data_IF_595403239143
#
_entry.id   IF_595403239143
#
_cell.length_a   1.000
_cell.length_b   1.000
_cell.length_c   1.000
_cell.angle_alpha   90.00
_cell.angle_beta   90.00
_cell.angle_gamma   90.00
#
_symmetry.space_group_name_H-M   'P 1'
#
loop_
_entity.id
_entity.type
_entity.pdbx_description
1 polymer ?
#
# COMPACT_ATOMS: atom_id res chain seq x y z
N UNK A 1 -5.59 9.47 33.70
CA UNK A 1 -5.69 9.44 32.42
C UNK A 1 -4.69 10.69 31.95
N UNK A 2 -3.58 10.73 30.99
CA UNK A 2 -3.19 11.87 30.29
C UNK A 2 -3.73 12.36 29.35
N UNK A 3 -4.12 13.38 29.12
CA UNK A 3 -4.64 13.82 27.49
C UNK A 3 -3.52 13.65 26.71
N UNK A 4 -4.34 12.70 25.21
CA UNK A 4 -3.79 12.79 23.84
C UNK A 4 -3.24 14.22 23.73
N UNK A 5 -2.04 14.81 23.49
CA UNK A 5 -1.49 15.95 22.61
C UNK A 5 -2.28 16.27 21.07
N UNK A 6 -3.48 17.01 21.04
CA UNK A 6 -3.47 17.64 19.75
C UNK A 6 -2.28 18.18 18.61
N UNK A 7 -1.90 17.03 17.85
CA UNK A 7 -0.95 17.71 16.96
C UNK A 7 -1.36 18.67 16.06
N UNK A 8 -1.06 19.54 16.15
CA UNK A 8 -1.70 20.78 15.45
C UNK A 8 -0.81 20.38 13.74
N UNK A 9 -1.39 21.33 12.83
CA UNK A 9 -1.43 21.49 11.71
C UNK A 9 -0.41 22.39 11.18
N UNK A 10 1.13 21.64 11.18
CA UNK A 10 2.19 22.31 10.52
C UNK A 10 3.51 21.86 10.92
N UNK A 11 4.28 21.62 9.76
CA UNK A 11 5.56 21.49 9.83
C UNK A 11 6.07 19.95 8.55
N UNK A 12 6.50 20.21 7.74
CA UNK A 12 7.34 20.00 6.97
C UNK A 12 8.62 19.24 7.33
N UNK A 13 8.60 18.53 8.23
CA UNK A 13 9.91 18.14 9.40
C UNK A 13 9.66 16.86 9.25
N UNK A 14 10.84 15.79 9.73
CA UNK A 14 10.92 14.62 9.80
C UNK A 14 10.27 13.86 11.29
N UNK A 15 9.15 13.21 10.71
CA UNK A 15 8.16 12.27 12.08
C UNK A 15 7.99 10.90 11.76
N UNK A 16 7.46 10.50 12.83
CA UNK A 16 7.37 9.09 12.76
C UNK A 16 5.71 8.81 13.44
N UNK A 17 4.84 7.68 13.04
CA UNK A 17 3.41 7.35 13.35
C UNK A 17 3.43 5.92 13.18
N UNK A 18 2.75 5.60 13.98
CA UNK A 18 1.86 4.01 13.50
C UNK A 18 0.79 4.43 12.79
N UNK A 19 0.36 3.17 12.05
CA UNK A 19 -1.15 3.63 11.39
C UNK A 19 -2.24 3.73 12.08
N UNK A 20 -2.75 4.50 11.97
CA UNK A 20 -3.99 5.01 12.35
C UNK A 20 -5.00 3.64 12.56
N UNK A 21 -5.88 3.78 13.29
CA UNK A 21 -7.30 2.48 13.65
C UNK A 21 -7.67 2.40 12.03
N UNK A 22 -7.87 3.60 11.29
CA UNK A 22 -8.82 2.85 10.02
C UNK A 22 -7.73 2.48 9.14
N UNK A 23 -6.07 3.15 8.76
CA UNK A 23 -5.36 2.20 8.35
C UNK A 23 -4.77 0.73 8.23
N UNK A 24 -5.26 0.42 9.97
CA UNK A 24 -5.06 -0.78 10.21
C UNK A 24 -6.21 -1.45 9.29
N UNK A 25 -7.22 -0.90 9.54
CA UNK A 25 -8.59 -1.60 9.25
C UNK A 25 -8.50 -1.65 7.53
N UNK A 26 -7.73 -1.03 6.63
CA UNK A 26 -7.49 -1.17 5.24
C UNK A 26 -6.27 -2.19 5.32
N UNK A 27 -5.66 -2.49 6.18
CA UNK A 27 -4.88 -3.51 6.07
C UNK A 27 -4.89 -4.83 6.56
N UNK A 28 -6.40 -4.94 7.43
CA UNK A 28 -7.05 -5.85 7.68
C UNK A 28 -8.25 -6.24 6.32
N UNK A 29 -8.78 -5.43 5.70
CA UNK A 29 -9.95 -6.17 5.11
C UNK A 29 -8.88 -6.32 3.35
N UNK A 30 -7.85 -5.90 3.24
CA UNK A 30 -7.13 -6.52 2.25
C UNK A 30 -6.65 -7.70 2.23
N UNK A 31 -5.89 -7.93 3.38
CA UNK A 31 -4.68 -8.82 3.78
C UNK A 31 -4.96 -9.92 4.65
N UNK A 32 -6.27 -9.53 5.50
CA UNK A 32 -6.54 -10.35 6.60
C UNK A 32 -5.65 -10.28 7.69
N UNK A 33 -5.17 -11.51 8.18
CA UNK A 33 -3.93 -11.55 9.45
C UNK A 33 -2.67 -11.84 8.76
N UNK A 34 -2.65 -12.22 6.76
CA UNK A 34 -1.37 -11.96 6.75
C UNK A 34 -0.11 -10.60 6.84
N UNK A 35 -1.12 -9.20 6.92
CA UNK A 35 -0.20 -8.21 7.93
C UNK A 35 -0.56 -7.80 9.16
N UNK A 36 0.59 -8.05 10.03
CA UNK A 36 0.66 -6.87 11.12
C UNK A 36 0.61 -5.69 10.87
N UNK A 37 -0.27 -4.98 11.13
CA UNK A 37 -0.84 -3.56 10.67
C UNK A 37 -0.09 -2.84 11.88
N UNK A 38 -0.67 -3.43 13.04
CA UNK A 38 0.31 -2.68 14.18
C UNK A 38 1.53 -3.13 14.72
N UNK A 39 2.64 -3.80 14.08
CA UNK A 39 3.73 -3.10 13.37
C UNK A 39 4.30 -2.31 12.60
N UNK A 40 3.55 -1.90 11.99
CA UNK A 40 3.43 -0.92 10.45
C UNK A 40 4.20 0.59 10.94
N UNK A 41 5.15 1.12 11.25
CA UNK A 41 5.24 2.71 10.94
C UNK A 41 5.03 3.29 9.73
N UNK A 42 4.51 4.83 9.88
CA UNK A 42 5.18 6.06 8.47
C UNK A 42 6.10 6.34 9.23
N UNK A 43 7.54 6.45 8.56
CA UNK A 43 8.60 7.67 8.28
C UNK A 43 8.30 8.63 7.35
N UNK A 44 7.97 10.22 7.94
CA UNK A 44 7.74 11.28 6.82
C UNK A 44 9.66 11.71 6.91
N UNK A 45 9.43 12.00 5.57
CA UNK A 45 10.82 12.83 5.52
C UNK A 45 10.78 14.18 4.30
N UNK A 46 11.06 15.22 4.85
CA UNK A 46 11.29 16.42 4.37
C UNK A 46 12.00 16.03 2.73
N UNK A 47 11.55 16.61 2.12
CA UNK A 47 12.88 16.67 0.44
C UNK A 47 12.35 14.96 0.04
N UNK A 48 12.04 14.29 0.42
CA UNK A 48 11.84 12.89 0.07
C UNK A 48 10.56 13.12 -1.42
N UNK A 49 10.89 12.38 -2.21
CA UNK A 49 10.35 12.52 -3.52
C UNK A 49 8.86 12.13 -3.25
N UNK A 50 8.70 10.25 -3.25
CA UNK A 50 7.36 9.18 -3.31
C UNK A 50 7.35 8.62 -2.49
N UNK A 51 6.65 8.23 -1.42
CA UNK A 51 6.41 6.82 -1.19
C UNK A 51 7.16 5.73 -1.45
N UNK A 52 7.82 4.46 -0.23
CA UNK A 52 8.29 3.50 -0.48
C UNK A 52 7.94 2.75 0.91
N UNK A 53 8.75 1.88 0.51
CA UNK A 53 8.48 0.34 1.72
C UNK A 53 10.06 -0.31 1.87
N UNK A 54 10.68 0.10 3.37
CA UNK A 54 11.79 -0.08 3.75
C UNK A 54 11.39 -1.33 4.59
N UNK A 55 11.08 -2.51 4.29
CA UNK A 55 10.95 -3.77 5.07
C UNK A 55 9.41 -3.91 5.51
N UNK A 56 9.16 -4.67 6.22
CA UNK A 56 8.22 -5.28 6.79
C UNK A 56 7.60 -4.85 8.39
N UNK A 57 7.94 -3.66 8.30
CA UNK A 57 7.09 -2.51 9.46
C UNK A 57 7.39 -1.07 9.18
N UNK A 58 8.26 -0.33 7.79
CA UNK A 58 8.43 0.54 7.63
C UNK A 58 8.20 0.80 6.47
N UNK A 59 7.24 1.98 6.33
CA UNK A 59 6.80 3.00 5.41
C UNK A 59 7.06 4.12 5.16
N UNK A 60 8.15 4.67 4.41
CA UNK A 60 8.37 5.94 4.03
C UNK A 60 7.55 7.21 2.98
N UNK A 61 7.46 7.97 3.47
CA UNK A 61 6.27 8.90 3.11
C UNK A 61 6.83 10.84 2.92
N UNK A 62 6.56 11.58 1.92
CA UNK A 62 6.92 12.32 1.21
C UNK A 62 6.35 13.42 2.65
N UNK A 63 7.05 14.06 3.37
CA UNK A 63 6.41 14.70 4.26
C UNK A 63 5.05 15.34 4.35
N UNK A 64 5.28 16.18 2.74
CA UNK A 64 4.39 17.33 2.24
C UNK A 64 3.18 16.59 1.87
N UNK A 65 2.93 15.17 1.75
CA UNK A 65 1.97 14.33 1.02
C UNK A 65 1.26 13.51 1.97
N UNK A 66 1.83 13.34 3.69
CA UNK A 66 1.63 12.17 4.54
C UNK A 66 0.39 13.16 5.07
N UNK A 67 -0.70 11.95 5.35
CA UNK A 67 -2.00 12.27 5.96
C UNK A 67 -2.04 12.09 7.09
N UNK A 68 -3.15 12.82 7.80
CA UNK A 68 -3.24 12.13 9.72
C UNK A 68 -3.62 10.98 9.39
N UNK A 69 -4.33 10.75 8.63
CA UNK A 69 -5.00 9.14 8.54
C UNK A 69 -5.59 9.16 6.84
N UNK A 70 -4.62 7.86 6.10
CA UNK A 70 -5.24 7.70 4.60
C UNK A 70 -6.61 7.03 4.71
N UNK A 71 -7.40 6.41 5.82
CA UNK A 71 -8.46 5.90 5.84
C UNK A 71 -9.86 7.14 6.08
N UNK A 72 -9.07 8.48 6.56
CA UNK A 72 -10.05 9.51 6.85
C UNK A 72 -11.29 9.71 5.99
N UNK A 73 -12.37 10.47 6.55
CA UNK A 73 -13.40 10.99 5.61
C UNK A 73 -12.35 12.11 4.26
N UNK A 74 -13.51 12.66 3.09
CA UNK A 74 -12.85 13.01 2.36
C UNK A 74 -11.43 12.75 1.63
N UNK A 75 -10.58 12.12 2.36
CA UNK A 75 -9.62 11.39 1.17
C UNK A 75 -9.12 10.99 -0.14
N UNK A 76 -8.71 11.96 -0.77
CA UNK A 76 -9.46 11.26 -2.33
C UNK A 76 -9.08 9.68 -2.40
N UNK A 77 -10.11 8.97 -3.46
CA UNK A 77 -9.89 7.69 -3.43
C UNK A 77 -8.31 7.42 -4.04
N UNK A 78 -7.75 7.95 -4.72
CA UNK A 78 -6.33 8.00 -5.29
C UNK A 78 -5.07 8.09 -4.34
N UNK A 79 -5.32 8.96 -3.46
CA UNK A 79 -4.22 8.57 -2.62
C UNK A 79 -4.35 7.16 -0.98
N UNK A 80 -5.94 7.36 -1.26
CA UNK A 80 -6.20 5.76 -0.41
C UNK A 80 -5.57 5.06 -1.18
N UNK A 81 -5.56 4.89 -2.43
CA UNK A 81 -5.35 3.39 -3.34
C UNK A 81 -3.86 3.77 -3.34
N UNK A 82 -3.06 4.61 -3.40
CA UNK A 82 -1.49 4.71 -2.98
C UNK A 82 -0.89 3.88 -2.05
N UNK A 83 -2.10 4.74 -0.98
CA UNK A 83 -1.46 4.06 0.14
C UNK A 83 -1.45 2.97 0.78
N UNK A 84 -2.83 1.98 -0.65
CA UNK A 84 -2.78 0.21 -0.49
C UNK A 84 -1.82 -0.15 -1.39
N UNK A 85 -0.79 0.14 -1.90
CA UNK A 85 -0.33 -0.04 -2.99
C UNK A 85 1.04 -0.38 -2.17
N UNK A 86 1.09 0.97 -1.14
CA UNK A 86 2.99 0.75 -0.40
C UNK A 86 2.16 -0.18 0.76
N UNK A 87 1.38 -0.38 0.67
CA UNK A 87 0.58 -1.64 2.03
C UNK A 87 1.07 -2.92 1.30
N UNK A 88 0.84 -3.12 0.22
CA UNK A 88 1.11 -4.32 -0.51
C UNK A 88 2.34 -4.89 -0.29
N UNK A 89 3.34 -3.94 -0.77
CA UNK A 89 4.90 -3.82 -0.42
C UNK A 89 5.27 -4.40 1.27
N UNK A 90 4.30 -3.82 1.98
CA UNK A 90 4.79 -4.34 3.38
C UNK A 90 4.08 -5.74 3.66
N UNK A 91 2.97 -6.45 3.10
CA UNK A 91 2.57 -7.60 3.02
C UNK A 91 3.42 -8.30 2.58
N UNK A 92 4.26 -7.85 0.91
CA UNK A 92 5.12 -8.98 0.82
C UNK A 92 6.05 -9.25 1.48
N UNK A 93 6.58 -8.19 1.95
CA UNK A 93 7.78 -8.13 3.06
C UNK A 93 7.52 -8.99 4.39
N UNK A 94 6.43 -9.01 4.90
CA UNK A 94 5.75 -9.81 6.11
C UNK A 94 6.05 -11.10 5.48
N UNK A 95 5.37 -11.38 4.47
CA UNK A 95 5.43 -12.47 3.89
C UNK A 95 6.45 -13.37 3.22
N UNK A 96 7.96 -12.90 3.41
CA UNK A 96 8.85 -13.56 3.17
C UNK A 96 9.92 -12.72 1.69
N UNK A 97 9.35 -12.03 1.19
CA UNK A 97 9.74 -11.03 0.10
C UNK A 97 10.66 -10.42 0.52
N UNK A 98 12.26 -10.69 -0.08
CA UNK A 98 13.54 -9.44 -0.01
C UNK A 98 12.90 -8.29 -1.40
N UNK A 99 12.38 -7.26 -0.38
CA UNK A 99 12.07 -6.37 -1.56
C UNK A 99 13.09 -5.75 -2.56
N UNK A 100 14.12 -5.64 -2.04
CA UNK A 100 15.38 -5.14 -2.68
C UNK A 100 15.51 -5.54 -3.52
N UNK A 101 15.66 -6.91 -3.82
CA UNK A 101 16.11 -8.41 -4.61
C UNK A 101 15.00 -8.29 -5.65
N UNK A 102 13.66 -7.97 -5.22
CA UNK A 102 12.81 -8.32 -5.95
C UNK A 102 12.42 -6.77 -6.97
N UNK A 103 13.04 -6.04 -6.42
CA UNK A 103 13.02 -4.51 -7.30
C UNK A 103 13.78 -4.73 -8.36
N UNK A 104 14.82 -4.91 -7.84
CA UNK A 104 15.98 -5.68 -8.65
C UNK A 104 15.85 -6.06 -10.49
N UNK A 105 14.93 -7.32 -9.63
CA UNK A 105 14.50 -8.35 -10.72
C UNK A 105 13.23 -7.73 -11.82
N UNK A 106 12.20 -6.78 -10.85
CA UNK A 106 11.56 -6.11 -11.60
C UNK A 106 11.80 -5.10 -12.40
N UNK A 107 13.20 -4.35 -12.10
CA UNK A 107 13.15 -3.31 -13.13
C UNK A 107 12.30 -2.25 -13.07
N UNK A 108 13.00 -0.81 -13.20
CA UNK A 108 12.55 0.34 -12.67
C UNK A 108 11.88 1.26 -13.91
N UNK A 109 11.37 0.54 -15.25
CA UNK A 109 11.06 1.07 -16.15
C UNK A 109 9.39 1.30 -15.97
N UNK A 110 9.00 1.69 -16.94
CA UNK A 110 7.63 1.15 -17.04
C UNK A 110 6.24 0.27 -17.19
N UNK A 111 7.26 -1.16 -18.06
CA UNK A 111 7.14 -2.67 -17.91
C UNK A 111 6.78 -3.03 -16.62
N UNK A 112 7.77 -2.83 -15.43
CA UNK A 112 7.76 -3.06 -14.37
C UNK A 112 5.86 -2.43 -13.70
N UNK A 113 5.77 -2.22 -13.68
CA UNK A 113 3.91 -1.88 -13.53
C UNK A 113 2.63 -1.88 -14.09
N UNK A 114 3.49 -2.06 -15.85
CA UNK A 114 2.62 -2.64 -16.61
C UNK A 114 1.86 -4.21 -15.93
N UNK A 115 0.80 -4.48 -16.23
CA UNK A 115 0.09 -5.92 -16.09
C UNK A 115 -1.03 -5.88 -17.31
N UNK A 116 -1.47 -7.80 -17.29
CA UNK A 116 -2.41 -7.92 -18.23
C UNK A 116 -3.08 -9.12 -17.69
N UNK A 117 -4.13 -9.02 -16.47
CA UNK A 117 -5.20 -10.00 -16.24
C UNK A 117 -5.04 -10.86 -17.35
N UNK A 118 -5.71 -10.48 -18.65
CA UNK A 118 -5.99 -11.30 -19.32
C UNK A 118 -5.18 -12.29 -20.29
N UNK A 119 -3.73 -12.11 -19.61
CA UNK A 119 -2.74 -12.89 -20.59
C UNK A 119 -2.27 -14.51 -20.47
N UNK A 120 -2.86 -14.67 -18.91
CA UNK A 120 -3.11 -15.62 -18.41
C UNK A 120 -2.27 -16.32 -17.85
N UNK A 121 -0.93 -15.30 -16.64
CA UNK A 121 -0.39 -15.13 -15.79
C UNK A 121 -1.30 -14.82 -14.81
N UNK A 122 -0.82 -15.85 -13.77
CA UNK A 122 -1.11 -15.77 -12.40
C UNK A 122 -1.18 -15.09 -11.07
N UNK A 123 -1.36 -13.84 -10.34
CA UNK A 123 -0.81 -12.80 -9.84
C UNK A 123 0.17 -13.61 -9.01
N UNK A 124 0.74 -15.04 -8.62
CA UNK A 124 2.29 -15.19 -8.07
C UNK A 124 3.32 -15.12 -9.18
N UNK A 125 2.96 -15.02 -10.35
CA UNK A 125 3.98 -15.24 -11.28
C UNK A 125 4.09 -13.31 -11.87
N UNK A 126 3.55 -12.77 -11.48
CA UNK A 126 3.76 -10.91 -11.85
C UNK A 126 5.04 -10.87 -10.63
N UNK A 127 5.63 -9.58 -10.94
CA UNK A 127 6.56 -8.78 -10.09
C UNK A 127 5.87 -8.18 -9.17
N UNK A 128 6.90 -7.54 -8.29
CA UNK A 128 6.42 -7.06 -7.10
C UNK A 128 5.43 -5.86 -7.17
N UNK A 129 5.84 -4.96 -8.27
CA UNK A 129 5.07 -3.65 -8.66
C UNK A 129 3.57 -4.06 -9.11
N UNK A 130 4.13 -4.87 -9.83
CA UNK A 130 2.75 -5.41 -10.88
C UNK A 130 1.74 -5.68 -9.52
N UNK A 131 1.95 -6.91 -8.78
CA UNK A 131 1.10 -7.30 -7.81
C UNK A 131 0.75 -6.19 -6.82
N UNK A 132 1.16 -5.08 -6.46
CA UNK A 132 1.02 -3.81 -6.13
C UNK A 132 -0.28 -3.01 -6.62
N UNK A 133 0.22 -2.95 -8.12
CA UNK A 133 -0.60 -2.66 -9.00
C UNK A 133 -2.16 -3.12 -9.20
N UNK A 134 -2.28 -4.76 -9.19
CA UNK A 134 -3.43 -5.16 -8.78
C UNK A 134 -4.40 -5.23 -7.59
N UNK A 135 -3.35 -5.12 -6.68
CA UNK A 135 -4.21 -4.38 -5.35
C UNK A 135 -4.69 -3.89 -5.23
N UNK A 136 -3.55 -2.58 -5.71
CA UNK A 136 -4.49 -1.19 -5.68
C UNK A 136 -5.57 -0.54 -6.53
N UNK A 137 -5.72 -1.37 -7.83
CA UNK A 137 -7.14 -1.27 -8.64
C UNK A 137 -7.96 -2.30 -8.31
N UNK A 138 -8.39 -3.60 -7.38
CA UNK A 138 -8.90 -3.68 -7.24
C UNK A 138 -9.70 -3.14 -6.04
N UNK A 139 -8.44 -2.66 -4.86
CA UNK A 139 -9.01 -1.53 -4.04
C UNK A 139 -9.93 -0.35 -4.63
N UNK A 140 -9.52 0.23 -5.52
CA UNK A 140 -10.30 1.49 -6.19
C UNK A 140 -11.63 0.87 -6.71
N UNK A 141 -11.56 -0.41 -7.48
CA UNK A 141 -12.99 -0.87 -7.82
C UNK A 141 -14.18 -0.86 -6.94
N UNK A 142 -13.43 -1.42 -5.36
CA UNK A 142 -14.09 -1.68 -4.18
C UNK A 142 -15.09 -0.42 -3.70
N UNK A 143 -14.38 0.85 -4.26
CA UNK A 143 -14.55 1.95 -3.47
C UNK A 143 -15.51 2.69 -5.01
N UNK A 144 -15.82 1.63 -6.02
CA UNK A 144 -16.34 2.53 -7.15
C UNK A 144 -16.14 3.04 -7.91
N UNK A 145 -14.39 3.36 -7.82
CA UNK A 145 -13.61 3.68 -8.86
C UNK A 145 -13.35 2.82 -10.28
N UNK A 146 -11.89 2.98 -11.26
CA UNK A 146 -11.97 2.86 -11.93
C UNK A 146 -10.73 1.98 -12.33
N UNK A 147 -10.54 0.73 -13.33
CA UNK A 147 -8.99 0.00 -13.37
C UNK A 147 -8.98 -0.69 -14.78
N UNK A 148 -8.12 -0.85 -15.10
CA UNK A 148 -8.11 -1.17 -16.29
C UNK A 148 -8.43 -2.86 -17.28
N UNK A 149 -9.00 -3.43 -16.08
CA UNK A 149 -10.23 -4.63 -16.38
C UNK A 149 -11.13 -4.88 -15.92
N UNK A 150 -12.38 -5.51 -16.35
CA UNK A 150 -13.71 -5.84 -15.28
C UNK A 150 -12.92 -6.25 -14.47
N UNK A 151 -13.82 -5.62 -13.04
CA UNK A 151 -14.06 -6.07 -11.49
C UNK A 151 -13.89 -7.89 -11.31
N UNK A 152 -14.84 -8.50 -12.28
CA UNK A 152 -14.64 -9.95 -11.96
C UNK A 152 -13.40 -10.78 -11.98
N UNK A 153 -11.92 -10.06 -12.65
CA UNK A 153 -10.99 -10.58 -12.87
C UNK A 153 -10.36 -10.39 -11.81
N UNK A 154 -10.31 -8.87 -11.21
CA UNK A 154 -9.77 -8.56 -10.18
C UNK A 154 -10.37 -9.61 -8.99
N UNK A 155 -11.69 -9.78 -8.72
CA UNK A 155 -12.15 -10.80 -7.37
C UNK A 155 -11.46 -12.25 -7.68
N UNK A 156 -11.20 -12.66 -9.11
CA UNK A 156 -10.45 -14.12 -9.18
C UNK A 156 -9.34 -13.87 -8.59
N UNK A 157 -8.44 -12.97 -8.67
CA UNK A 157 -6.97 -12.62 -8.12
C UNK A 157 -7.60 -13.05 -6.79
N UNK A 158 -8.43 -12.40 -5.99
CA UNK A 158 -8.03 -11.60 -4.63
C UNK A 158 -7.61 -13.32 -3.50
N UNK A 159 -7.69 -14.23 -3.86
CA UNK A 159 -7.14 -15.40 -3.07
C UNK A 159 -5.93 -15.75 -3.21
N UNK A 160 -5.17 -15.05 -3.63
CA UNK A 160 -3.72 -14.57 -3.75
C UNK A 160 -3.48 -13.89 -2.45
N UNK A 161 -4.24 -12.79 -1.87
CA UNK A 161 -3.52 -12.39 -0.97
C UNK A 161 -4.55 -11.74 0.41
N UNK A 162 -5.56 -12.22 -0.06
CA UNK A 162 -6.74 -11.72 1.19
C UNK A 162 -6.97 -13.06 1.92
N UNK A 163 -6.37 -14.49 1.06
CA UNK A 163 -6.33 -15.68 2.10
C UNK A 163 -5.87 -16.46 2.79
N UNK A 164 -4.85 -15.45 3.29
CA UNK A 164 -3.56 -16.44 4.06
C UNK A 164 -3.77 -15.61 5.67
#
# INVERSE_FOLDING_TARGET
>A
MRPAKSQSPGGGGVSVRRLTAGEQAFAAEQFGAAVDGARVRILALPLWPRAFVAGASLMVWPARALRPDFAGPGVPLAEQAVFIHELTHVWQAQNGVNLLLAKIKAGDGPAAYAYDLTDGREFPEMNIEQQAMVVEDAFRLSRGGAAPHPAALYAAQRRHWAGT
#
